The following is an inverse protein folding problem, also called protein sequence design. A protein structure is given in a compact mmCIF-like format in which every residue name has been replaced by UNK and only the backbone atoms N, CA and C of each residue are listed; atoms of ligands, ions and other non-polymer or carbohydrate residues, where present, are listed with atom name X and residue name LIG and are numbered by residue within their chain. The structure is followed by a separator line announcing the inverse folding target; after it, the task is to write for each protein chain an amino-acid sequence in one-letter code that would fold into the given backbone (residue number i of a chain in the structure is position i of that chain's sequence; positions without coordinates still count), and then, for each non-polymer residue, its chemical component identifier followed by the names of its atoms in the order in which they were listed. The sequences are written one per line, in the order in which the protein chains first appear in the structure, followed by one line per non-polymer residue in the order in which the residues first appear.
data_IF_679656918877
#
_entry.id   IF_679656918877
#
_cell.length_a   1.000
_cell.length_b   1.000
_cell.length_c   1.000
_cell.angle_alpha   90.00
_cell.angle_beta   90.00
_cell.angle_gamma   90.00
#
_symmetry.space_group_name_H-M   'P 1'
#
loop_
_entity.id
_entity.type
_entity.pdbx_description
1 polymer ?
#
# COMPACT_ATOMS: atom_id res chain seq x y z
N UNK A 1 8.37 40.05 -24.41
CA UNK A 1 7.68 39.32 -23.67
C UNK A 1 6.08 39.51 -24.34
N UNK A 2 6.24 37.63 -24.42
CA UNK A 2 4.77 37.39 -25.38
C UNK A 2 4.06 37.28 -24.47
N UNK A 3 3.10 38.09 -24.47
CA UNK A 3 1.53 37.60 -23.61
C UNK A 3 0.75 36.55 -24.62
N UNK A 4 1.11 35.50 -23.61
CA UNK A 4 0.25 34.29 -24.35
C UNK A 4 -1.31 34.34 -23.72
N UNK A 5 -2.09 34.99 -24.54
CA UNK A 5 -3.29 35.46 -24.67
C UNK A 5 -3.64 33.90 -23.93
N UNK A 6 -4.87 33.68 -23.12
CA UNK A 6 -5.51 32.61 -22.85
C UNK A 6 -6.72 32.42 -23.78
N UNK A 7 -6.83 32.98 -24.77
CA UNK A 7 -7.54 32.79 -26.38
C UNK A 7 -6.87 31.28 -27.08
N UNK A 8 -5.32 31.18 -27.03
CA UNK A 8 -4.81 30.19 -28.18
C UNK A 8 -4.02 29.57 -26.58
N UNK A 9 -5.44 29.10 -25.67
CA UNK A 9 -4.97 27.93 -25.01
C UNK A 9 -6.39 26.94 -24.83
N UNK A 10 -7.42 27.57 -25.87
CA UNK A 10 -8.73 26.64 -26.08
C UNK A 10 -8.51 25.57 -27.15
N UNK A 11 -8.68 24.65 -26.44
CA UNK A 11 -9.34 23.22 -27.54
C UNK A 11 -9.59 24.01 -28.31
N UNK A 12 -9.65 23.96 -29.74
CA UNK A 12 -10.68 24.07 -31.00
C UNK A 12 -11.22 23.19 -31.25
N UNK A 13 -12.81 23.41 -30.28
CA UNK A 13 -13.68 21.84 -30.58
C UNK A 13 -14.02 21.79 -32.41
N UNK A 14 -13.82 20.54 -32.66
CA UNK A 14 -14.27 20.64 -34.39
C UNK A 14 -15.40 19.69 -33.97
N UNK A 15 -16.64 20.12 -34.17
CA UNK A 15 -17.58 18.77 -34.14
C UNK A 15 -17.64 17.04 -34.82
N UNK A 16 -16.88 17.97 -36.28
CA UNK A 16 -16.42 16.56 -37.15
C UNK A 16 -15.69 15.94 -36.34
N UNK A 17 -14.75 16.40 -35.64
CA UNK A 17 -13.49 15.39 -35.38
C UNK A 17 -14.21 14.47 -34.41
N UNK A 18 -14.72 15.12 -33.41
CA UNK A 18 -15.24 14.82 -32.03
C UNK A 18 -16.38 13.28 -32.56
N UNK A 19 -17.15 13.30 -33.31
CA UNK A 19 -17.96 12.25 -34.13
C UNK A 19 -16.92 11.37 -35.01
N UNK A 20 -16.25 11.32 -35.50
CA UNK A 20 -15.07 10.40 -35.60
C UNK A 20 -14.47 9.51 -34.67
N UNK A 21 -13.78 10.19 -33.81
CA UNK A 21 -13.31 9.89 -32.32
C UNK A 21 -14.22 9.10 -31.50
N UNK A 22 -15.68 9.19 -31.51
CA UNK A 22 -16.58 8.59 -30.88
C UNK A 22 -17.02 7.91 -31.23
N UNK A 23 -16.79 6.85 -32.31
CA UNK A 23 -16.97 5.78 -32.94
C UNK A 23 -15.62 4.69 -32.52
N UNK A 24 -14.47 5.25 -32.07
CA UNK A 24 -14.07 4.53 -31.11
C UNK A 24 -14.43 4.45 -29.58
N UNK A 25 -15.01 4.86 -29.21
CA UNK A 25 -15.30 5.33 -27.75
C UNK A 25 -15.30 3.91 -27.01
N UNK A 26 -14.73 3.22 -25.90
CA UNK A 26 -14.67 2.00 -25.66
C UNK A 26 -13.93 1.17 -26.26
N UNK A 27 -13.15 1.24 -27.21
CA UNK A 27 -11.84 0.35 -27.79
C UNK A 27 -10.30 1.05 -27.31
N UNK A 28 -10.06 -0.26 -27.13
CA UNK A 28 -8.86 0.03 -26.47
C UNK A 28 -7.77 -0.47 -27.31
N UNK A 29 -6.64 -0.17 -27.59
CA UNK A 29 -5.32 -0.80 -28.25
C UNK A 29 -4.23 -0.89 -27.31
N UNK A 30 -3.99 -2.10 -27.32
CA UNK A 30 -2.86 -2.63 -26.74
C UNK A 30 -1.04 -2.95 -27.66
N UNK A 31 -0.64 -2.56 -27.63
CA UNK A 31 0.78 -2.61 -28.22
C UNK A 31 1.65 -3.69 -27.43
N UNK A 32 2.47 -4.43 -27.79
CA UNK A 32 3.52 -5.12 -26.74
C UNK A 32 4.36 -5.80 -27.58
N UNK A 33 5.57 -6.50 -27.47
CA UNK A 33 5.91 -7.28 -28.23
C UNK A 33 6.08 -8.89 -27.79
N UNK A 34 5.15 -9.15 -26.50
CA UNK A 34 4.92 -10.31 -26.04
C UNK A 34 3.92 -11.25 -27.58
N UNK A 35 4.76 -12.47 -27.57
CA UNK A 35 3.98 -13.44 -28.59
C UNK A 35 3.21 -14.27 -28.32
N UNK A 36 2.21 -14.21 -27.38
CA UNK A 36 1.63 -14.64 -26.91
C UNK A 36 -0.22 -14.54 -27.32
N UNK A 37 -0.80 -15.28 -26.60
CA UNK A 37 -2.14 -15.26 -27.21
C UNK A 37 -3.23 -14.26 -27.07
N UNK A 38 -3.64 -13.59 -27.53
CA UNK A 38 -4.96 -12.19 -26.69
C UNK A 38 -5.13 -12.73 -26.06
N UNK A 39 -5.39 -13.46 -24.98
CA UNK A 39 -6.38 -13.66 -24.26
C UNK A 39 -5.37 -12.91 -23.28
N UNK A 40 -4.25 -13.76 -23.36
CA UNK A 40 -2.84 -13.88 -22.60
C UNK A 40 -2.51 -12.62 -22.08
N UNK A 41 -1.93 -11.57 -23.28
CA UNK A 41 -2.23 -10.61 -23.33
C UNK A 41 -2.91 -9.32 -22.28
N UNK A 42 -3.99 -9.69 -22.67
CA UNK A 42 -5.47 -8.47 -21.99
C UNK A 42 -5.07 -8.94 -20.48
N UNK A 43 -4.70 -10.55 -20.37
CA UNK A 43 -4.70 -10.68 -18.62
C UNK A 43 -3.61 -10.18 -17.97
N UNK A 44 -2.52 -10.06 -18.41
CA UNK A 44 -1.33 -9.06 -18.43
C UNK A 44 -1.65 -7.55 -18.28
N UNK A 45 -2.07 -7.13 -19.36
CA UNK A 45 -2.46 -5.55 -19.59
C UNK A 45 -3.11 -5.15 -18.28
N UNK A 46 -4.44 -6.32 -17.58
CA UNK A 46 -5.65 -6.22 -17.16
C UNK A 46 -4.58 -6.02 -15.13
N UNK A 47 -3.74 -6.46 -15.52
CA UNK A 47 -2.66 -6.87 -14.14
C UNK A 47 -1.90 -5.49 -13.82
N UNK A 48 -1.78 -4.28 -14.76
CA UNK A 48 -1.44 -2.70 -14.92
C UNK A 48 -1.66 -1.68 -14.02
N UNK A 49 -2.95 -2.08 -13.57
CA UNK A 49 -3.54 -1.46 -12.45
C UNK A 49 -3.38 -1.19 -10.81
N UNK A 50 -2.16 -3.11 -10.68
CA UNK A 50 -2.06 -3.05 -9.25
C UNK A 50 -0.33 -2.79 -9.10
N UNK A 51 0.61 -2.48 -10.19
CA UNK A 51 1.43 -1.61 -10.22
C UNK A 51 1.24 -0.35 -9.85
N UNK A 52 0.46 0.44 -10.79
CA UNK A 52 -0.27 1.77 -10.57
C UNK A 52 -0.34 2.08 -8.97
N UNK A 53 -1.27 1.09 -8.24
CA UNK A 53 -1.58 1.07 -6.90
C UNK A 53 -0.48 1.07 -5.96
N UNK A 54 0.36 -0.13 -6.12
CA UNK A 54 1.80 0.16 -5.50
C UNK A 54 2.14 1.21 -5.31
N UNK A 55 2.54 1.98 -6.97
CA UNK A 55 3.28 3.05 -6.98
C UNK A 55 2.69 4.23 -6.40
N UNK A 56 1.59 4.02 -6.47
CA UNK A 56 0.75 5.18 -5.57
C UNK A 56 0.89 5.29 -4.14
N UNK A 57 0.38 3.47 -3.74
CA UNK A 57 1.06 3.61 -1.91
C UNK A 57 2.18 3.94 -1.66
N UNK A 58 3.00 3.84 -1.99
CA UNK A 58 4.67 3.90 -1.95
C UNK A 58 4.97 5.49 -2.14
N UNK A 59 4.28 6.23 -3.01
CA UNK A 59 4.43 7.78 -2.68
C UNK A 59 3.51 8.41 -1.15
N UNK A 60 2.27 7.90 -1.33
CA UNK A 60 1.38 8.53 -0.28
C UNK A 60 1.27 7.59 1.01
N UNK A 61 1.64 6.18 1.43
CA UNK A 61 1.37 5.80 2.59
C UNK A 61 2.76 5.56 3.03
N UNK A 62 3.76 5.18 1.96
CA UNK A 62 5.41 5.42 2.87
C UNK A 62 5.85 6.54 2.93
N UNK A 63 5.46 7.77 2.12
CA UNK A 63 5.98 8.90 2.34
C UNK A 63 6.79 8.86 1.10
N UNK A 64 7.12 8.65 0.52
CA UNK A 64 8.98 7.64 -0.20
C UNK A 64 8.92 9.09 -1.37
N UNK A 65 8.38 10.24 -1.09
CA UNK A 65 8.60 11.75 -1.40
C UNK A 65 8.05 12.09 -0.92
N UNK A 66 8.79 13.53 -0.75
CA UNK A 66 9.80 14.30 -1.67
C UNK A 66 11.30 13.80 -1.04
N UNK A 67 11.68 13.50 -2.11
CA UNK A 67 13.46 12.80 -1.53
C UNK A 67 14.46 14.22 -1.21
N UNK A 68 14.99 13.86 0.44
CA UNK A 68 15.75 15.22 0.65
C UNK A 68 17.06 14.76 0.88
N UNK A 69 17.42 13.94 0.07
CA UNK A 69 18.88 13.13 -0.05
C UNK A 69 19.91 13.18 -1.75
N UNK A 70 20.90 13.65 -1.18
CA UNK A 70 21.93 14.23 -2.40
C UNK A 70 22.62 13.45 -2.97
N UNK A 71 23.14 12.30 -2.29
CA UNK A 71 24.01 11.32 -3.02
C UNK A 71 23.32 10.15 -3.68
N UNK A 72 23.71 9.85 -4.47
CA UNK A 72 23.17 8.44 -5.16
C UNK A 72 22.70 6.93 -4.75
N UNK A 73 24.04 6.61 -3.46
CA UNK A 73 23.90 5.89 -2.91
C UNK A 73 23.09 5.97 -1.75
N UNK A 74 22.79 7.01 -0.93
CA UNK A 74 21.46 7.25 -0.29
C UNK A 74 19.83 7.02 -1.14
N UNK A 75 19.97 8.25 -2.21
CA UNK A 75 18.90 7.78 -2.80
C UNK A 75 18.18 6.33 -3.14
N UNK A 76 19.58 5.57 -4.08
CA UNK A 76 19.06 4.16 -4.55
C UNK A 76 18.58 3.52 -2.89
N UNK A 77 19.54 3.37 -1.49
CA UNK A 77 19.22 2.75 -0.47
C UNK A 77 17.89 3.10 0.01
N UNK A 78 17.18 4.39 -0.32
CA UNK A 78 16.26 4.81 0.35
C UNK A 78 15.12 4.01 -0.65
N UNK A 79 15.06 3.94 -1.72
CA UNK A 79 14.19 3.25 -2.76
C UNK A 79 14.02 1.96 -2.54
N UNK A 80 15.18 1.39 -2.65
CA UNK A 80 15.36 -0.09 -1.84
C UNK A 80 14.45 -0.09 -0.79
N UNK A 81 14.83 0.26 0.05
CA UNK A 81 13.81 0.48 1.45
C UNK A 81 12.56 0.41 1.41
N UNK A 82 12.05 1.38 0.48
CA UNK A 82 10.80 1.68 0.47
C UNK A 82 10.05 0.22 -0.78
N UNK A 83 11.09 -0.15 -1.39
CA UNK A 83 10.38 -1.43 -2.42
C UNK A 83 10.52 -2.94 -1.44
N UNK A 84 11.36 -2.86 -0.49
CA UNK A 84 11.30 -4.21 0.56
C UNK A 84 10.40 -3.73 1.47
N UNK A 85 9.92 -2.91 2.25
CA UNK A 85 8.66 -2.08 3.08
C UNK A 85 7.48 -2.60 1.87
N UNK A 86 7.43 -2.37 0.83
CA UNK A 86 6.14 -2.92 -0.12
C UNK A 86 5.97 -4.10 -0.15
N UNK A 87 7.05 -4.99 -0.43
CA UNK A 87 6.81 -6.47 -0.21
C UNK A 87 6.24 -7.10 1.10
N UNK A 88 6.99 -6.90 2.54
CA UNK A 88 6.58 -6.70 3.22
C UNK A 88 4.75 -6.56 3.92
N UNK A 89 4.25 -5.45 3.03
CA UNK A 89 3.09 -4.80 3.26
C UNK A 89 2.08 -5.94 2.11
N UNK A 90 2.52 -5.90 1.03
CA UNK A 90 2.14 -6.93 0.18
C UNK A 90 1.79 -8.31 0.88
N UNK A 91 2.77 -9.05 1.35
CA UNK A 91 2.52 -9.73 2.27
C UNK A 91 1.68 -9.91 3.16
N UNK A 92 1.59 -9.43 4.20
CA UNK A 92 0.34 -8.67 5.35
C UNK A 92 -0.88 -8.59 4.67
N UNK A 93 -1.16 -7.75 3.78
CA UNK A 93 -2.29 -7.03 3.08
C UNK A 93 -2.74 -8.53 2.21
N UNK A 94 -1.92 -9.49 2.18
CA UNK A 94 -2.41 -10.81 1.21
C UNK A 94 -2.52 -11.74 2.36
N UNK A 95 -2.09 -11.76 3.62
CA UNK A 95 -2.04 -12.42 4.53
C UNK A 95 -4.20 -12.07 5.48
N UNK A 96 -4.11 -10.95 5.55
CA UNK A 96 -4.83 -10.36 6.02
C UNK A 96 -6.55 -10.57 5.05
N UNK A 97 -6.57 -10.11 3.99
CA UNK A 97 -7.42 -10.23 2.96
C UNK A 97 -7.80 -11.56 2.68
N UNK A 98 -7.41 -12.73 3.40
CA UNK A 98 -8.19 -14.10 2.88
C UNK A 98 -9.41 -13.82 3.16
N UNK A 99 -10.47 -14.72 2.86
CA UNK A 99 -11.27 -15.29 2.54
C UNK A 99 -12.30 -14.19 1.83
N UNK A 100 -13.69 -13.71 2.46
CA UNK A 100 -14.23 -12.30 2.20
C UNK A 100 -13.68 -11.02 2.12
N UNK A 101 -12.96 -11.37 3.21
CA UNK A 101 -12.55 -9.69 3.23
C UNK A 101 -11.44 -8.72 2.56
N UNK A 102 -11.90 -7.82 2.74
CA UNK A 102 -11.24 -6.80 1.17
C UNK A 102 -10.85 -5.23 2.23
N UNK A 103 -9.87 -5.12 3.07
CA UNK A 103 -9.15 -3.99 3.30
C UNK A 103 -8.79 -3.28 2.25
N UNK A 104 -8.90 -1.81 2.70
CA UNK A 104 -7.84 -1.58 1.46
C UNK A 104 -6.69 -0.99 2.42
N UNK A 105 -5.61 -0.66 1.87
CA UNK A 105 -4.39 -0.44 2.02
C UNK A 105 -4.06 0.86 3.17
N UNK A 106 -5.15 1.61 2.96
CA UNK A 106 -4.93 3.10 3.78
C UNK A 106 -6.04 2.18 5.26
N UNK A 107 -6.61 1.55 4.89
CA UNK A 107 -7.74 0.83 6.26
C UNK A 107 -6.64 0.19 7.26
N UNK A 108 -5.65 -0.65 6.53
CA UNK A 108 -4.62 -1.67 7.00
C UNK A 108 -3.57 -0.69 7.84
N UNK A 109 -3.19 0.45 7.32
CA UNK A 109 -2.06 1.31 7.78
C UNK A 109 -2.45 2.23 8.40
N UNK A 110 -3.59 2.82 8.21
CA UNK A 110 -4.62 3.79 9.19
C UNK A 110 -4.49 2.77 11.15
N UNK A 111 -5.16 1.76 10.51
CA UNK A 111 -5.35 1.05 11.95
C UNK A 111 -4.16 0.45 13.07
N UNK A 112 -3.10 -0.16 12.32
CA UNK A 112 -1.73 -0.50 12.58
C UNK A 112 -0.93 1.01 13.02
N UNK A 113 -0.85 2.35 12.78
CA UNK A 113 -0.43 3.55 12.80
C UNK A 113 -1.60 4.08 14.58
N UNK A 114 -2.88 3.78 14.39
CA UNK A 114 -3.57 4.18 15.79
C UNK A 114 -3.80 2.81 16.81
N UNK A 115 -2.86 1.70 16.33
CA UNK A 115 -2.64 0.43 17.51
C UNK A 115 -1.43 0.86 18.36
N UNK A 116 -1.64 1.81 19.42
CA UNK A 116 -0.93 2.52 20.31
C UNK A 116 -1.03 2.08 21.58
N UNK A 117 0.20 2.20 22.44
CA UNK A 117 -0.18 1.62 23.93
C UNK A 117 0.27 2.58 24.77
N UNK A 118 -0.32 3.11 25.99
CA UNK A 118 -0.02 3.74 26.95
C UNK A 118 1.01 2.63 28.44
N UNK A 119 1.77 3.45 28.56
CA UNK A 119 2.36 2.86 30.00
C UNK A 119 2.04 3.01 31.25
N UNK A 120 1.31 1.94 31.89
CA UNK A 120 1.13 2.72 33.55
C UNK A 120 1.57 2.03 34.49
N UNK A 121 2.67 2.66 35.48
CA UNK A 121 3.65 2.47 36.01
C UNK A 121 2.99 1.63 37.11
N UNK A 122 3.43 0.11 37.00
CA UNK A 122 2.91 -1.29 38.31
C UNK A 122 2.07 -2.01 37.02
N UNK A 123 1.11 -1.83 36.60
CA UNK A 123 0.44 -2.25 35.73
C UNK A 123 0.97 -2.96 34.89
N UNK A 124 1.29 -2.41 33.95
CA UNK A 124 1.32 -2.54 32.12
C UNK A 124 1.23 -1.55 30.91
N UNK A 125 0.51 -2.16 30.43
CA UNK A 125 0.35 -1.40 29.26
C UNK A 125 -1.13 -1.19 28.80
N UNK A 126 -2.16 -0.07 28.59
CA UNK A 126 -2.90 -0.26 28.09
C UNK A 126 -3.15 -0.07 26.80
N UNK A 127 -4.21 -0.59 25.63
CA UNK A 127 -4.14 -0.10 24.38
C UNK A 127 -5.30 0.83 24.47
N UNK A 128 -4.81 1.58 23.68
CA UNK A 128 -5.31 3.09 23.24
C UNK A 128 -6.44 2.61 22.24
N UNK A 129 -6.15 1.50 21.45
CA UNK A 129 -7.13 1.49 20.02
C UNK A 129 -8.41 0.52 20.31
N UNK A 130 -9.33 0.42 19.82
CA UNK A 130 -10.49 0.32 19.81
C UNK A 130 -10.66 -1.28 18.78
N UNK A 131 -11.09 -1.98 19.59
CA UNK A 131 -11.69 -3.97 18.90
C UNK A 131 -12.23 -3.41 17.93
N UNK A 132 -11.83 -3.90 16.43
CA UNK A 132 -12.41 -3.78 15.17
C UNK A 132 -12.40 -4.95 14.02
N UNK A 133 -13.12 -5.83 13.12
CA UNK A 133 -12.82 -6.87 12.28
C UNK A 133 -11.93 -6.70 11.97
N UNK A 134 -11.05 -5.61 11.33
CA UNK A 134 -9.42 -5.47 11.29
C UNK A 134 -8.69 -5.83 12.09
N UNK A 135 -8.65 -5.16 13.46
CA UNK A 135 -7.80 -5.65 14.89
C UNK A 135 -7.74 -7.17 15.27
N UNK A 136 -9.18 -7.33 14.82
CA UNK A 136 -9.05 -9.29 14.93
C UNK A 136 -8.38 -9.74 13.97
N UNK A 137 -8.19 -9.81 12.83
CA UNK A 137 -7.65 -10.02 11.50
C UNK A 137 -5.46 -9.79 12.21
N UNK A 138 -5.58 -9.23 12.04
CA UNK A 138 -4.47 -8.22 12.33
C UNK A 138 -3.86 -9.30 13.65
N UNK A 139 -4.33 -9.57 14.37
CA UNK A 139 -4.10 -10.17 15.73
C UNK A 139 -4.30 -11.43 15.17
N UNK A 140 -5.22 -12.55 14.92
CA UNK A 140 -5.26 -13.99 14.35
C UNK A 140 -3.88 -13.99 13.26
N UNK A 141 -3.97 -13.04 12.21
CA UNK A 141 -2.47 -13.23 11.59
C UNK A 141 -1.42 -12.84 12.27
N UNK A 142 -0.96 -12.56 13.44
CA UNK A 142 0.47 -12.06 14.32
C UNK A 142 0.49 -13.51 15.19
N UNK A 143 -0.34 -14.07 15.82
CA UNK A 143 -0.46 -15.02 16.64
C UNK A 143 -0.58 -14.65 17.65
N UNK A 144 -0.90 -13.31 18.13
CA UNK A 144 -1.06 -12.94 19.33
C UNK A 144 -1.71 -11.71 19.91
N UNK A 145 -2.61 -11.63 20.99
CA UNK A 145 -3.76 -10.37 21.39
C UNK A 145 -3.14 -9.23 22.34
N UNK A 146 -3.39 -8.44 22.23
CA UNK A 146 -3.05 -7.38 22.91
C UNK A 146 -4.18 -6.40 23.15
N UNK A 147 -5.31 -6.47 22.78
CA UNK A 147 -6.52 -5.60 23.09
C UNK A 147 -7.25 -6.02 24.14
N UNK A 148 -6.56 -6.23 25.14
CA UNK A 148 -6.99 -6.60 26.68
C UNK A 148 -7.02 -5.13 27.42
N UNK A 149 -8.06 -5.33 28.29
CA UNK A 149 -8.30 -4.26 29.34
C UNK A 149 -6.82 -3.36 29.92
N UNK A 150 -5.79 -4.80 29.98
CA UNK A 150 -4.34 -4.20 30.56
C UNK A 150 -3.59 -5.49 29.58
N UNK A 151 -2.31 -5.23 29.44
CA UNK A 151 -1.80 -5.86 29.04
C UNK A 151 -0.21 -6.15 29.97
N UNK A 152 -0.01 -6.85 30.74
CA UNK A 152 1.05 -6.54 31.81
C UNK A 152 2.58 -7.08 31.09
N UNK A 153 3.58 -6.15 32.08
CA UNK A 153 5.00 -6.40 30.91
C UNK A 153 5.18 -7.88 30.77
N UNK A 154 4.89 -8.58 31.65
CA UNK A 154 5.57 -10.13 31.21
C UNK A 154 5.37 -10.62 29.98
N UNK A 155 3.87 -10.02 29.44
CA UNK A 155 3.04 -10.76 28.55
C UNK A 155 3.91 -9.87 27.28
N UNK A 156 4.00 -8.66 27.32
CA UNK A 156 4.38 -7.71 26.49
C UNK A 156 5.78 -7.75 25.68
N UNK A 157 6.35 -8.17 27.17
CA UNK A 157 8.18 -9.00 26.93
C UNK A 157 8.03 -10.16 26.39
N UNK A 158 7.25 -11.46 26.49
CA UNK A 158 7.47 -12.34 26.33
C UNK A 158 6.89 -12.43 24.61
N UNK A 159 5.67 -11.30 23.98
CA UNK A 159 5.22 -11.38 22.69
C UNK A 159 6.48 -10.56 21.89
N UNK A 160 7.44 -9.83 22.72
CA UNK A 160 8.25 -9.17 21.80
C UNK A 160 9.45 -9.83 21.81
N UNK A 161 9.83 -10.85 22.29
CA UNK A 161 11.12 -11.54 22.80
C UNK A 161 10.60 -12.89 21.68
N UNK A 162 9.16 -13.25 21.31
CA UNK A 162 8.85 -14.64 20.62
C UNK A 162 8.38 -14.00 18.81
N UNK A 163 8.52 -12.84 18.61
CA UNK A 163 7.94 -12.41 17.53
C UNK A 163 9.91 -11.67 16.94
N UNK A 164 10.96 -11.96 17.83
CA UNK A 164 12.04 -11.95 17.31
C UNK A 164 12.71 -12.87 17.39
N UNK A 165 12.53 -14.03 17.56
CA UNK A 165 12.52 -15.27 18.13
C UNK A 165 11.97 -16.31 16.55
N UNK A 166 10.74 -15.76 16.40
CA UNK A 166 10.30 -16.57 14.66
C UNK A 166 11.20 -15.96 13.33
N UNK A 167 11.69 -14.85 13.68
CA UNK A 167 12.94 -14.18 12.76
C UNK A 167 13.87 -15.32 12.41
N UNK A 168 14.35 -16.09 13.45
CA UNK A 168 15.95 -16.56 13.63
C UNK A 168 15.42 -17.86 13.12
N UNK A 169 14.48 -18.71 13.10
CA UNK A 169 13.86 -20.05 12.76
C UNK A 169 13.38 -20.65 11.33
N UNK A 170 13.90 -19.98 10.11
CA UNK A 170 13.44 -19.67 8.68
C UNK A 170 14.74 -20.10 7.54
N UNK A 171 15.76 -20.33 8.04
CA UNK A 171 17.17 -20.32 7.48
C UNK A 171 16.91 -21.86 7.23
#
# INVERSE_FOLDING_TARGET
IYTLSLHDALPIYQPEMIDQETRFDGFYGICTDLEDEAPAIIKVNGGRWIIENDFRMTKTEFEARPVFLRRDDRIRAHFLTCFLALILYKYLEKKINRGTNNFTSGEIIGTLQEMNFVSVAGEGYIPTYTRTTLTNHLHGSAGFRTDTQIVPKQKMKKIISETKKSSNNQE
#
